data_IF_763310743483
#
_entry.id   IF_763310743483
#
_cell.length_a   1.000
_cell.length_b   1.000
_cell.length_c   1.000
_cell.angle_alpha   90.00
_cell.angle_beta   90.00
_cell.angle_gamma   90.00
#
_symmetry.space_group_name_H-M   'P 1'
#
loop_
_entity.id
_entity.type
_entity.pdbx_description
1 polymer ?
#
# COMPACT_ATOMS: atom_id res chain seq x y z
N UNK A 1 13.23 -7.87 4.39
CA UNK A 1 13.25 -7.76 3.17
C UNK A 1 12.60 -8.77 3.02
N UNK A 2 12.78 -9.57 3.22
CA UNK A 2 11.77 -10.96 3.07
C UNK A 2 10.19 -10.57 3.25
N UNK A 3 9.49 -9.68 3.90
CA UNK A 3 8.44 -9.48 4.33
C UNK A 3 7.87 -8.17 3.41
N UNK A 4 8.97 -7.64 2.89
CA UNK A 4 8.08 -6.61 1.70
C UNK A 4 8.15 -7.71 0.16
N UNK A 5 9.03 -8.60 -0.11
CA UNK A 5 8.85 -9.45 -1.31
C UNK A 5 7.37 -10.52 -0.99
N UNK A 6 6.75 -10.45 -0.01
CA UNK A 6 6.13 -10.96 0.24
C UNK A 6 4.41 -10.49 -0.01
N UNK A 7 4.47 -9.27 0.70
CA UNK A 7 3.44 -7.92 0.33
C UNK A 7 3.46 -7.42 -1.51
N UNK A 8 5.13 -7.62 -1.92
CA UNK A 8 4.95 -7.77 -3.37
C UNK A 8 4.16 -8.13 -4.15
N UNK A 9 4.60 -9.68 -4.28
CA UNK A 9 4.18 -11.25 -4.45
C UNK A 9 2.73 -10.84 -4.45
N UNK A 10 2.07 -11.12 -3.22
CA UNK A 10 0.92 -10.99 -2.73
C UNK A 10 -0.23 -9.35 -3.67
N UNK A 11 0.30 -8.60 -3.69
CA UNK A 11 -0.18 -7.69 -3.96
C UNK A 11 -0.18 -7.33 -5.93
N UNK A 12 0.50 -7.96 -6.34
CA UNK A 12 0.92 -8.67 -7.56
C UNK A 12 -0.05 -9.78 -8.26
N UNK A 13 -0.73 -10.84 -7.33
CA UNK A 13 -1.50 -12.02 -7.23
C UNK A 13 -2.43 -10.95 -7.37
N UNK A 14 -2.58 -10.10 -6.58
CA UNK A 14 -4.25 -9.73 -6.28
C UNK A 14 -4.63 -8.69 -7.82
N UNK A 15 -3.36 -7.91 -7.71
CA UNK A 15 -3.64 -7.50 -9.35
C UNK A 15 -3.72 -8.07 -10.29
N UNK A 16 -2.88 -9.30 -10.40
CA UNK A 16 -3.36 -10.11 -11.83
C UNK A 16 -4.80 -10.59 -11.99
N UNK A 17 -4.94 -11.10 -10.08
CA UNK A 17 -6.14 -11.60 -10.47
C UNK A 17 -7.52 -10.85 -10.93
N UNK A 18 -7.33 -9.46 -10.37
CA UNK A 18 -8.74 -8.16 -10.55
C UNK A 18 -8.56 -7.66 -11.97
N UNK A 19 -7.45 -8.05 -13.01
CA UNK A 19 -6.94 -7.75 -14.26
C UNK A 19 -7.31 -8.88 -15.14
N UNK A 20 -7.40 -10.24 -14.63
CA UNK A 20 -7.60 -11.13 -15.57
C UNK A 20 -9.49 -11.46 -15.56
N UNK A 21 -10.04 -11.03 -13.83
CA UNK A 21 -11.42 -10.94 -14.12
C UNK A 21 -11.98 -10.24 -15.24
N UNK A 22 -11.23 -8.50 -15.05
CA UNK A 22 -11.78 -7.83 -16.04
C UNK A 22 -11.49 -7.65 -17.47
N UNK A 23 -10.62 -8.46 -17.85
CA UNK A 23 -10.31 -8.83 -19.20
C UNK A 23 -11.31 -9.83 -19.89
N UNK A 24 -11.92 -10.66 -18.89
CA UNK A 24 -12.90 -11.89 -19.16
C UNK A 24 -14.20 -11.05 -18.76
N UNK A 25 -14.46 -10.24 -18.34
CA UNK A 25 -16.22 -9.22 -18.46
C UNK A 25 -16.32 -8.76 -20.12
N UNK A 26 -14.93 -7.87 -20.10
CA UNK A 26 -14.97 -7.28 -21.42
C UNK A 26 -14.70 -8.12 -22.59
N UNK A 27 -14.24 -9.37 -22.63
CA UNK A 27 -14.01 -10.00 -23.83
C UNK A 27 -12.92 -9.96 -24.32
N UNK A 28 -12.08 -9.41 -23.60
CA UNK A 28 -10.69 -8.19 -24.35
C UNK A 28 -9.28 -9.22 -24.02
N UNK A 29 -8.68 -9.85 -24.99
CA UNK A 29 -7.33 -10.80 -24.53
C UNK A 29 -6.42 -9.76 -24.38
N UNK A 30 -6.23 -9.15 -22.73
CA UNK A 30 -4.95 -8.44 -22.55
C UNK A 30 -3.42 -9.19 -22.33
N UNK A 31 -1.83 -8.45 -22.77
CA UNK A 31 -1.59 -8.85 -22.11
C UNK A 31 -1.02 -9.06 -20.76
N UNK A 32 -0.65 -9.69 -20.12
CA UNK A 32 -0.21 -10.18 -18.49
C UNK A 32 0.12 -8.61 -18.12
N UNK A 33 1.18 -7.73 -18.55
CA UNK A 33 1.55 -6.61 -18.42
C UNK A 33 -0.21 -5.46 -18.07
N UNK A 34 -0.86 -5.30 -19.57
CA UNK A 34 -2.26 -4.88 -18.61
C UNK A 34 -3.10 -5.22 -18.28
N UNK A 35 -2.97 -6.79 -17.56
CA UNK A 35 -3.69 -7.30 -16.44
C UNK A 35 -3.15 -6.60 -15.05
N UNK A 36 -1.81 -6.78 -14.97
CA UNK A 36 -1.52 -6.74 -13.35
C UNK A 36 -1.87 -5.09 -13.64
N UNK A 37 -1.33 -3.60 -14.79
CA UNK A 37 -1.61 -2.57 -14.61
C UNK A 37 -3.00 -2.03 -13.83
N UNK A 38 -3.96 -2.49 -14.94
CA UNK A 38 -5.34 -1.95 -14.46
C UNK A 38 -5.72 -2.77 -13.29
N UNK A 39 -5.66 -4.35 -12.78
CA UNK A 39 -5.85 -4.19 -11.76
C UNK A 39 -5.18 -3.80 -10.48
N UNK A 40 -4.26 -3.50 -10.21
CA UNK A 40 -3.36 -2.47 -9.92
C UNK A 40 -4.29 -1.07 -9.34
N UNK A 41 -4.88 -0.74 -10.69
CA UNK A 41 -5.26 0.68 -10.74
C UNK A 41 -7.00 0.25 -9.90
N UNK A 42 -7.61 -0.58 -9.90
CA UNK A 42 -8.41 -1.12 -9.74
C UNK A 42 -8.79 -1.60 -8.17
N UNK A 43 -8.24 -1.48 -7.93
CA UNK A 43 -7.67 -2.52 -6.04
C UNK A 43 -7.19 -1.06 -5.43
N UNK A 44 -6.23 -0.40 -6.16
CA UNK A 44 -5.83 1.17 -4.98
C UNK A 44 -7.70 2.00 -5.09
N UNK A 45 -8.54 2.09 -6.20
CA UNK A 45 -9.24 3.12 -6.45
C UNK A 45 -10.44 1.96 -5.81
N UNK A 46 -10.38 1.23 -5.47
CA UNK A 46 -11.59 0.27 -4.80
C UNK A 46 -11.64 0.44 -3.00
N UNK A 47 -10.26 0.31 -3.04
CA UNK A 47 -9.60 0.32 -1.30
C UNK A 47 -9.93 2.03 -0.86
N UNK A 48 -9.66 2.84 -2.19
CA UNK A 48 -10.16 4.18 -1.48
C UNK A 48 -11.58 4.47 -1.30
N UNK A 49 -12.57 3.93 -2.32
CA UNK A 49 -13.47 4.09 -2.15
C UNK A 49 -14.58 3.50 -0.96
N UNK A 50 -13.79 2.57 -0.33
CA UNK A 50 -13.98 1.70 0.79
C UNK A 50 -13.56 2.24 2.06
N UNK A 51 -12.52 2.72 2.10
CA UNK A 51 -11.61 3.50 3.06
C UNK A 51 -11.97 4.68 3.18
N UNK A 52 -12.47 5.63 2.35
CA UNK A 52 -13.04 7.24 2.64
C UNK A 52 -13.86 7.24 3.53
N UNK A 53 -14.84 6.34 3.60
CA UNK A 53 -15.74 6.69 4.75
C UNK A 53 -15.93 5.96 5.91
N UNK A 54 -14.57 5.25 6.01
CA UNK A 54 -14.67 4.86 6.94
C UNK A 54 -13.52 6.03 7.77
N UNK A 55 -12.90 6.81 7.32
CA UNK A 55 -11.36 7.59 7.50
C UNK A 55 -12.76 9.27 7.89
N UNK A 56 -13.32 9.37 6.97
CA UNK A 56 -13.96 10.78 7.56
C UNK A 56 -15.09 10.49 8.45
N UNK A 57 -16.03 9.21 8.32
CA UNK A 57 -16.67 9.41 9.79
C UNK A 57 -15.46 8.45 10.82
N UNK A 58 -14.35 8.56 11.12
CA UNK A 58 -13.67 7.67 12.14
C UNK A 58 -13.72 6.59 12.89
N UNK A 59 -14.39 5.89 11.97
CA UNK A 59 -14.54 4.34 12.24
C UNK A 59 -13.85 3.55 12.88
N UNK A 60 -13.89 2.38 13.83
CA UNK A 60 -13.07 1.49 13.98
C UNK A 60 -12.42 0.84 12.93
N UNK A 61 -10.87 0.47 12.85
CA UNK A 61 -10.03 -0.25 12.01
C UNK A 61 -10.29 -1.57 11.09
N UNK A 62 -10.73 -1.94 12.65
CA UNK A 62 -10.49 -4.15 12.41
C UNK A 62 -12.19 -4.03 11.42
N UNK A 63 -12.86 -3.48 11.00
CA UNK A 63 -14.16 -3.77 10.12
C UNK A 63 -13.28 -2.92 8.88
N UNK A 64 -13.11 -2.03 8.66
CA UNK A 64 -12.24 -2.13 7.29
C UNK A 64 -11.14 -3.27 7.36
N UNK A 65 -10.21 -3.28 8.07
CA UNK A 65 -9.54 -4.69 7.86
C UNK A 65 -9.79 -6.17 6.96
N UNK A 66 -10.79 -6.34 7.99
CA UNK A 66 -11.82 -7.59 7.36
C UNK A 66 -12.66 -7.63 6.26
N UNK A 67 -12.85 -6.07 5.89
CA UNK A 67 -13.72 -6.38 4.73
C UNK A 67 -12.42 -5.99 3.38
N UNK A 68 -11.47 -5.90 4.35
CA UNK A 68 -10.29 -5.85 2.67
C UNK A 68 -9.67 -6.91 2.47
N UNK A 69 -9.42 -7.65 3.55
CA UNK A 69 -9.19 -8.96 3.49
C UNK A 69 -10.31 -10.12 2.15
N UNK A 70 -11.74 -9.46 2.87
CA UNK A 70 -12.65 -10.74 2.35
C UNK A 70 -12.48 -10.18 1.12
N UNK A 71 -12.66 -8.81 0.49
CA UNK A 71 -12.95 -8.84 -1.35
C UNK A 71 -11.25 -9.30 -1.87
N UNK A 72 -10.56 -9.07 -1.55
CA UNK A 72 -8.95 -9.90 -1.88
C UNK A 72 -9.63 -11.29 -2.11
N UNK A 73 -9.90 -11.88 -1.02
CA UNK A 73 -9.95 -13.48 -0.88
C UNK A 73 -11.32 -13.91 -1.94
N UNK A 74 -12.42 -13.08 -2.00
CA UNK A 74 -13.48 -13.64 -3.04
C UNK A 74 -12.91 -12.78 -4.50
N UNK A 75 -12.36 -12.56 -4.98
CA UNK A 75 -11.28 -11.77 -6.09
C UNK A 75 -10.44 -12.94 -6.84
N UNK A 76 -9.56 -13.51 -5.48
CA UNK A 76 -8.69 -14.54 -5.63
C UNK A 76 -9.86 -15.73 -6.08
N UNK A 77 -10.74 -15.86 -5.53
CA UNK A 77 -11.48 -17.53 -5.31
C UNK A 77 -12.01 -17.56 -6.35
N UNK A 78 -12.69 -16.45 -6.83
CA UNK A 78 -13.72 -16.13 -8.14
C UNK A 78 -12.88 -16.49 -9.69
N UNK A 79 -11.41 -15.52 -8.95
CA UNK A 79 -10.66 -16.12 -10.42
C UNK A 79 -9.80 -17.28 -10.75
N UNK A 80 -10.04 -17.83 -9.59
CA UNK A 80 -9.42 -19.70 -9.33
C UNK A 80 -10.48 -20.67 -10.12
N UNK A 81 -11.57 -20.29 -9.78
CA UNK A 81 -13.08 -21.00 -10.02
C UNK A 81 -13.44 -20.99 -11.67
N UNK A 82 -13.45 -19.54 -12.53
CA UNK A 82 -13.19 -19.49 -13.64
C UNK A 82 -12.19 -19.96 -14.34
N UNK A 83 -11.05 -20.10 -14.27
CA UNK A 83 -9.75 -20.17 -14.54
C UNK A 83 -9.97 -21.88 -14.73
N UNK A 84 -10.21 -22.68 -13.68
CA UNK A 84 -10.41 -23.57 -13.58
C UNK A 84 -11.76 -24.71 -14.64
N UNK A 85 -12.71 -23.50 -14.93
CA UNK A 85 -13.78 -23.96 -15.52
C UNK A 85 -13.23 -23.39 -16.78
N UNK A 86 -12.48 -22.96 -17.46
CA UNK A 86 -12.05 -22.26 -18.67
C UNK A 86 -10.63 -23.11 -18.98
N UNK A 87 -10.07 -23.82 -17.88
CA UNK A 87 -9.00 -24.56 -18.75
C UNK A 87 -8.36 -24.31 -19.89
N UNK A 88 -8.00 -23.58 -20.12
CA UNK A 88 -7.06 -22.72 -21.28
C UNK A 88 -5.56 -22.57 -20.35
N UNK A 89 -5.08 -23.39 -20.70
CA UNK A 89 -3.15 -23.35 -20.27
C UNK A 89 -3.11 -22.15 -20.24
N UNK A 90 -2.67 -21.43 -19.36
CA UNK A 90 -2.02 -20.01 -19.82
C UNK A 90 0.00 -20.27 -20.23
N UNK A 91 -0.80 -20.52 -21.43
CA UNK A 91 0.65 -20.20 -22.74
C UNK A 91 1.57 -19.05 -21.99
N UNK A 92 2.26 -18.69 -21.03
CA UNK A 92 3.55 -18.19 -20.66
C UNK A 92 4.51 -17.85 -21.51
N UNK A 93 4.25 -17.27 -22.92
CA UNK A 93 4.97 -16.99 -24.00
C UNK A 93 6.36 -15.87 -23.86
N UNK A 94 6.84 -16.17 -22.51
CA UNK A 94 7.91 -15.24 -22.55
C UNK A 94 8.43 -14.45 -23.84
N UNK A 95 8.93 -15.22 -24.79
CA UNK A 95 9.75 -15.49 -25.74
C UNK A 95 8.55 -13.93 -26.99
N UNK A 96 7.36 -14.09 -26.74
CA UNK A 96 6.30 -12.78 -27.59
C UNK A 96 6.86 -11.25 -26.94
N UNK A 97 6.73 -11.63 -25.31
CA UNK A 97 6.79 -10.49 -24.93
C UNK A 97 7.25 -8.92 -25.58
N UNK A 98 8.27 -9.17 -26.55
CA UNK A 98 9.28 -7.83 -26.90
C UNK A 98 9.08 -7.82 -28.61
N UNK A 99 8.08 -8.35 -29.05
CA UNK A 99 8.19 -8.61 -30.05
C UNK A 99 7.08 -8.18 -31.39
N UNK A 100 6.11 -7.47 -30.70
CA UNK A 100 5.60 -6.25 -31.18
C UNK A 100 5.53 -5.10 -30.17
N UNK A 101 6.25 -4.39 -30.29
CA UNK A 101 6.56 -3.46 -29.59
C UNK A 101 6.79 -2.16 -31.19
N UNK A 102 6.17 -1.30 -30.84
CA UNK A 102 6.16 0.01 -32.35
C UNK A 102 7.22 0.79 -31.62
N UNK A 103 8.01 1.42 -32.44
CA UNK A 103 9.03 2.46 -31.84
C UNK A 103 8.21 3.79 -31.38
N UNK A 104 7.08 4.04 -30.73
CA UNK A 104 6.55 4.72 -30.02
C UNK A 104 6.62 4.24 -28.50
N UNK A 105 6.23 2.63 -28.68
CA UNK A 105 6.03 1.91 -27.41
C UNK A 105 7.42 2.01 -26.73
N UNK A 106 8.51 2.08 -27.59
CA UNK A 106 10.11 1.79 -26.92
C UNK A 106 10.19 3.65 -26.48
N UNK A 107 10.53 4.54 -27.06
CA UNK A 107 10.22 5.78 -26.88
C UNK A 107 9.37 6.02 -25.56
N UNK A 108 8.17 6.00 -25.31
CA UNK A 108 6.96 6.02 -24.01
C UNK A 108 8.07 4.85 -22.67
N UNK A 109 8.17 3.84 -23.15
CA UNK A 109 9.14 2.94 -21.84
C UNK A 109 10.30 3.91 -21.51
N UNK A 110 11.19 4.20 -22.59
CA UNK A 110 12.51 4.93 -22.20
C UNK A 110 11.81 6.46 -21.80
N UNK A 111 11.06 7.18 -21.78
CA UNK A 111 10.03 8.02 -20.68
C UNK A 111 10.45 8.07 -19.50
N UNK A 112 9.28 6.62 -19.43
CA UNK A 112 8.88 5.85 -17.80
C UNK A 112 10.17 5.77 -17.76
N UNK A 113 11.10 4.86 -18.27
CA UNK A 113 12.62 4.55 -16.84
C UNK A 113 13.25 6.06 -16.93
N UNK A 114 13.18 6.84 -17.55
CA UNK A 114 13.85 8.25 -17.14
C UNK A 114 12.71 9.04 -16.06
N UNK A 115 11.85 8.88 -16.08
CA UNK A 115 10.85 9.22 -14.93
C UNK A 115 11.26 8.68 -13.47
N UNK A 116 11.14 7.51 -13.82
CA UNK A 116 11.51 6.47 -12.35
C UNK A 116 12.97 6.89 -11.74
N UNK A 117 14.32 7.20 -13.16
CA UNK A 117 15.37 7.36 -12.19
C UNK A 117 15.64 9.16 -11.64
N UNK A 118 14.47 9.73 -12.36
CA UNK A 118 14.40 11.43 -11.93
C UNK A 118 13.65 11.88 -10.31
N UNK A 119 12.40 10.58 -10.39
CA UNK A 119 12.06 10.53 -9.15
C UNK A 119 12.59 9.76 -7.74
N UNK A 120 13.49 8.74 -8.22
CA UNK A 120 14.73 8.43 -7.46
C UNK A 120 16.20 9.32 -7.44
N UNK A 121 16.13 10.02 -8.51
CA UNK A 121 17.01 11.34 -8.24
C UNK A 121 16.67 12.42 -7.27
N UNK A 122 15.26 12.68 -7.59
CA UNK A 122 14.94 13.90 -6.65
C UNK A 122 14.72 13.21 -5.03
N UNK A 123 14.36 12.00 -5.09
CA UNK A 123 14.23 11.33 -3.38
C UNK A 123 16.08 11.27 -2.81
N UNK A 124 17.27 10.89 -3.63
CA UNK A 124 18.19 11.17 -3.04
C UNK A 124 18.64 12.36 -2.72
N UNK A 125 18.53 13.47 -3.51
CA UNK A 125 18.92 15.00 -3.27
C UNK A 125 17.66 15.85 -2.33
N UNK A 126 16.87 15.55 -2.67
CA UNK A 126 15.59 16.28 -1.71
C UNK A 126 14.88 15.76 -0.67
N UNK A 127 14.92 13.93 -0.46
CA UNK A 127 14.84 13.78 0.86
C UNK A 127 15.06 14.42 1.82
N UNK A 128 14.35 15.07 2.99
CA UNK A 128 14.56 15.78 3.89
C UNK A 128 13.93 14.46 4.74
N UNK A 129 14.90 14.42 5.97
CA UNK A 129 14.07 13.21 6.71
C UNK A 129 13.29 14.16 8.16
N UNK A 130 12.35 15.02 7.50
CA UNK A 130 11.54 15.41 8.51
C UNK A 130 10.71 14.88 9.43
N UNK A 131 10.21 15.80 10.50
CA UNK A 131 8.96 14.85 11.30
C UNK A 131 8.00 14.34 10.77
N UNK A 132 7.72 14.59 9.36
CA UNK A 132 6.61 13.92 8.50
C UNK A 132 7.07 13.16 8.27
N UNK A 133 7.80 12.40 8.16
CA UNK A 133 8.42 10.77 7.85
C UNK A 133 7.81 9.87 9.35
N UNK A 134 8.56 9.95 10.50
CA UNK A 134 8.33 9.76 11.75
C UNK A 134 6.73 10.32 12.13
N UNK A 135 6.09 10.99 11.48
CA UNK A 135 4.35 11.44 11.38
C UNK A 135 3.47 10.17 10.74
N UNK A 136 3.88 10.23 9.72
CA UNK A 136 3.03 9.07 9.08
C UNK A 136 3.25 7.45 9.70
N UNK A 137 4.53 7.48 10.49
CA UNK A 137 4.63 6.02 10.75
C UNK A 137 4.15 5.69 12.45
N UNK A 138 4.13 7.27 13.30
CA UNK A 138 3.43 7.20 13.99
C UNK A 138 1.94 6.98 14.14
N UNK A 139 1.11 7.64 12.62
CA UNK A 139 -0.10 7.50 12.18
C UNK A 139 -0.52 5.98 12.21
N UNK A 140 0.29 4.89 11.26
CA UNK A 140 0.27 3.57 11.32
C UNK A 140 -0.10 2.80 12.40
N UNK A 141 1.00 3.21 12.88
CA UNK A 141 0.67 2.81 14.49
C UNK A 141 -0.30 2.80 15.49
N UNK A 142 -0.75 4.31 15.98
CA UNK A 142 -1.80 4.82 16.66
C UNK A 142 -2.91 4.05 15.77
N UNK A 143 -3.32 3.76 14.39
CA UNK A 143 -4.47 2.77 13.48
C UNK A 143 -4.66 1.45 14.34
N UNK A 144 -3.23 0.86 14.29
CA UNK A 144 -3.02 -0.42 14.64
C UNK A 144 -3.28 -0.21 16.19
N UNK A 145 -2.74 -0.07 17.27
CA UNK A 145 -2.90 0.18 18.47
C UNK A 145 -4.65 0.98 19.20
N UNK A 146 -5.07 1.57 18.59
CA UNK A 146 -6.52 2.10 19.02
C UNK A 146 -7.52 2.15 18.26
N UNK A 147 -7.17 1.06 17.53
CA UNK A 147 -8.42 0.26 16.36
C UNK A 147 -9.11 1.97 16.21
N UNK A 148 -8.78 2.70 15.84
CA UNK A 148 -9.67 3.83 15.31
C UNK A 148 -8.86 4.36 14.25
N UNK A 149 -9.81 4.95 12.65
CA UNK A 149 -9.48 5.98 12.15
C UNK A 149 -8.74 7.26 12.49
N UNK A 150 -8.05 8.14 11.94
CA UNK A 150 -7.77 9.35 12.10
C UNK A 150 -8.84 10.44 13.26
N UNK A 151 -8.51 9.97 14.40
CA UNK A 151 -9.47 10.01 15.39
C UNK A 151 -8.38 10.76 16.35
N UNK A 152 -7.01 10.11 16.29
CA UNK A 152 -5.78 10.94 16.90
C UNK A 152 -4.64 11.36 16.20
N UNK A 153 -4.48 12.50 17.55
CA UNK A 153 -3.48 13.11 15.67
C UNK A 153 -2.27 12.21 16.99
N UNK A 154 -1.74 11.90 15.60
CA UNK A 154 -0.20 10.97 15.93
C UNK A 154 1.07 11.92 16.29
N UNK A 155 0.92 13.45 16.06
CA UNK A 155 1.98 14.12 16.36
C UNK A 155 1.99 13.85 17.87
N UNK A 156 0.57 14.39 18.41
CA UNK A 156 0.50 14.99 20.01
C UNK A 156 -0.06 14.19 20.71
N UNK A 157 -0.66 12.67 19.85
CA UNK A 157 -1.61 11.58 20.84
C UNK A 157 -2.91 12.26 21.03
N UNK A 158 -3.01 13.97 21.12
CA UNK A 158 -4.99 13.73 21.72
C UNK A 158 -5.86 13.84 20.52
N UNK A 159 -6.67 13.17 20.92
CA UNK A 159 -7.61 13.19 20.02
C UNK A 159 -9.28 13.94 20.08
N UNK A 160 -8.45 15.35 20.91
CA UNK A 160 -9.45 16.75 21.05
C UNK A 160 -8.95 17.53 19.54
N UNK A 161 -7.79 17.54 19.25
CA UNK A 161 -7.55 17.94 18.17
C UNK A 161 -7.64 17.37 16.80
N UNK A 162 -9.16 17.31 16.39
CA UNK A 162 -9.03 16.80 15.21
C UNK A 162 -8.23 17.03 13.78
N UNK A 163 -7.47 15.82 13.47
CA UNK A 163 -6.51 16.16 11.77
C UNK A 163 -6.82 16.87 11.28
N UNK A 164 -6.25 17.84 10.63
CA UNK A 164 -6.58 18.64 9.72
C UNK A 164 -7.23 18.01 8.47
N UNK A 165 -7.98 18.19 7.36
CA UNK A 165 -8.66 17.88 6.74
C UNK A 165 -8.06 17.33 5.84
N UNK A 166 -6.64 17.50 5.21
CA UNK A 166 -5.47 16.65 4.65
C UNK A 166 -5.56 15.47 4.84
N UNK A 167 -4.78 15.34 6.20
CA UNK A 167 -4.81 14.30 6.94
C UNK A 167 -5.71 13.14 7.12
N UNK A 168 -7.02 13.91 7.03
CA UNK A 168 -7.81 12.66 7.16
C UNK A 168 -8.50 11.72 6.58
N UNK A 169 -8.31 12.64 4.73
CA UNK A 169 -8.67 11.41 3.59
C UNK A 169 -7.83 10.76 3.28
N UNK A 170 -6.23 10.76 3.55
CA UNK A 170 -5.22 9.67 3.15
C UNK A 170 -5.30 8.44 3.52
N UNK A 171 -5.80 7.72 2.73
CA UNK A 171 -5.81 5.73 2.60
C UNK A 171 -4.40 5.78 2.58
N UNK A 172 -3.57 5.85 2.45
CA UNK A 172 -2.19 5.44 1.72
C UNK A 172 -1.42 4.45 3.48
N UNK A 173 -1.46 4.83 4.57
CA UNK A 173 -1.27 5.17 5.56
C UNK A 173 -2.30 3.95 6.63
N UNK A 174 -3.38 3.72 5.96
CA UNK A 174 -4.44 2.72 6.15
C UNK A 174 -4.14 1.76 5.74
N UNK A 175 -3.91 1.54 4.02
CA UNK A 175 -3.51 0.59 3.41
C UNK A 175 -2.31 0.26 3.89
N UNK A 176 -1.36 0.60 4.21
CA UNK A 176 0.08 0.41 5.58
C UNK A 176 -0.11 -0.08 6.51
N UNK A 177 -1.27 -0.10 6.98
CA UNK A 177 -1.89 -0.48 8.37
C UNK A 177 -2.66 -2.07 8.41
N UNK A 178 -2.76 -2.16 6.88
CA UNK A 178 -4.02 -3.13 6.73
C UNK A 178 -2.53 -4.42 6.16
N UNK A 179 -1.70 -3.78 5.94
CA UNK A 179 -0.67 -4.72 5.54
C UNK A 179 0.30 -5.34 6.31
N UNK A 180 0.64 -4.43 7.26
CA UNK A 180 0.96 -4.48 8.71
C UNK A 180 0.87 -6.06 9.30
N UNK A 181 -0.76 -5.24 10.03
CA UNK A 181 -1.50 -6.50 10.38
C UNK A 181 -1.73 -7.64 9.84
N UNK A 182 -1.62 -7.43 8.47
CA UNK A 182 -2.09 -8.96 7.74
C UNK A 182 -0.85 -10.14 7.72
N UNK A 183 0.37 -9.25 7.71
CA UNK A 183 1.76 -10.00 7.84
C UNK A 183 2.41 -9.85 8.81
N UNK A 184 1.70 -9.56 10.04
CA UNK A 184 2.60 -9.00 10.97
C UNK A 184 3.86 -8.81 11.37
N UNK A 185 4.31 -7.54 10.31
CA UNK A 185 5.39 -6.55 9.89
C UNK A 185 5.41 -6.02 11.13
N UNK A 186 6.55 -5.23 12.13
CA UNK A 186 6.87 -4.41 12.46
C UNK A 186 6.85 -2.56 11.49
N UNK A 187 6.28 -2.26 12.21
CA UNK A 187 6.26 -0.62 11.46
C UNK A 187 7.61 -0.11 11.51
N UNK A 188 8.50 -0.55 12.13
CA UNK A 188 10.09 0.51 12.14
C UNK A 188 10.64 -0.80 11.22
N UNK A 189 10.06 -1.77 10.19
CA UNK A 189 10.87 -2.15 9.58
C UNK A 189 10.33 -1.09 8.12
N UNK A 190 9.70 -0.73 7.94
CA UNK A 190 9.18 0.40 6.99
C UNK A 190 10.29 1.49 6.87
N UNK A 191 10.20 1.81 8.24
CA UNK A 191 11.30 3.61 8.89
C UNK A 191 12.50 3.10 8.42
N UNK A 192 13.02 1.86 8.46
CA UNK A 192 14.41 1.34 9.22
C UNK A 192 15.43 1.53 8.29
N UNK A 193 16.17 3.27 8.45
CA UNK A 193 17.41 3.12 7.26
C UNK A 193 18.35 2.50 7.77
N UNK A 194 19.12 2.12 6.93
CA UNK A 194 20.74 1.79 7.23
C UNK A 194 21.77 3.02 7.30
N UNK A 195 21.72 3.16 8.89
CA UNK A 195 22.61 4.47 9.01
C UNK A 195 21.57 5.32 10.77
N UNK A 196 20.67 4.65 11.09
CA UNK A 196 19.66 5.66 11.86
C UNK A 196 18.93 4.55 12.83
N UNK A 197 20.29 4.25 14.09
CA UNK A 197 20.31 4.07 15.32
C UNK A 197 20.08 4.52 16.41
N UNK A 198 19.76 5.69 16.42
CA UNK A 198 19.45 7.33 17.41
C UNK A 198 17.94 7.41 17.70
N UNK A 199 17.25 7.52 16.54
CA UNK A 199 15.65 8.32 16.74
C UNK A 199 14.91 7.12 17.79
N UNK A 200 14.91 5.51 17.36
CA UNK A 200 14.32 4.83 17.99
C UNK A 200 14.74 5.17 19.27
N UNK A 201 15.98 5.03 20.03
CA UNK A 201 16.22 5.43 21.42
C UNK A 201 15.57 6.77 22.11
N UNK A 202 15.75 7.56 21.36
CA UNK A 202 15.32 9.22 21.46
C UNK A 202 13.39 9.01 22.20
N UNK A 203 12.86 8.81 21.16
CA UNK A 203 11.65 8.54 21.40
C UNK A 203 10.89 7.58 22.94
N UNK A 204 11.88 6.55 22.85
CA UNK A 204 12.00 5.85 24.15
C UNK A 204 12.18 6.45 25.44
N UNK A 205 13.49 7.60 25.59
CA UNK A 205 13.82 8.02 26.33
C UNK A 205 12.52 9.44 27.04
N UNK A 206 12.32 10.09 25.97
CA UNK A 206 11.38 10.87 26.12
C UNK A 206 10.34 10.64 26.50
N UNK A 207 9.54 9.89 26.30
CA UNK A 207 8.69 9.01 27.08
C UNK A 207 8.79 8.30 28.43
N UNK A 208 9.76 8.40 28.86
CA UNK A 208 10.24 7.20 30.11
C UNK A 208 10.37 9.00 30.66
N UNK A 209 10.86 10.11 30.33
CA UNK A 209 11.01 11.17 31.17
C UNK A 209 10.19 12.26 31.59
N UNK A 210 8.86 12.47 30.88
CA UNK A 210 7.56 12.44 30.61
C UNK A 210 6.93 11.76 31.78
N UNK A 211 6.75 10.50 32.18
CA UNK A 211 6.72 10.05 32.83
C UNK A 211 6.79 9.87 34.22
N UNK A 212 8.13 10.54 34.57
CA UNK A 212 8.74 10.63 35.23
C UNK A 212 9.10 11.77 35.81
N UNK A 213 8.56 12.60 35.48
CA UNK A 213 8.57 14.27 35.92
C UNK A 213 6.72 14.68 36.44
N UNK A 214 5.78 13.59 36.19
CA UNK A 214 4.67 13.54 35.92
C UNK A 214 4.14 13.37 38.21
N UNK A 215 5.10 12.49 38.61
CA UNK A 215 5.10 12.63 39.76
C UNK A 215 5.13 13.71 40.96
#
# INVERSE_FOLDING_TARGET
MISFLIITIFFLVVSFCTGYLLSMFKNIEWSWALKISFGFLINIGLFQIISVPFMYFELSFSPLFWITILYCLLIIIVSIVIFWKNRKCINFDVKNLFKDYQKKDIIIGLLCIITIFLQIYVVICYQHTDIDDSFYLAQVNTVLHTNSLQKIDAASGIGMFGLSADYQLVSYEVLLAVFIKLFNITTLIISKKPGNTGISRDIRTEFTTDLLLSD
#
